data_IF_395848190155
#
_entry.id   IF_395848190155
#
_cell.length_a   1.000
_cell.length_b   1.000
_cell.length_c   1.000
_cell.angle_alpha   90.00
_cell.angle_beta   90.00
_cell.angle_gamma   90.00
#
_symmetry.space_group_name_H-M   'P 1'
#
loop_
_entity.id
_entity.type
_entity.pdbx_description
1 polymer ?
#
# COMPACT_ATOMS: atom_id res chain seq x y z
N UNK A 1 1.10 -9.23 -10.61
CA UNK A 1 0.00 -8.44 -11.00
C UNK A 1 -0.52 -9.50 -12.12
N UNK A 2 -0.64 -10.30 -13.02
CA UNK A 2 -1.05 -10.92 -13.83
C UNK A 2 -1.86 -11.97 -13.03
N UNK A 3 -1.11 -12.97 -12.14
CA UNK A 3 -1.83 -14.02 -11.17
C UNK A 3 -2.63 -13.59 -10.42
N UNK A 4 -2.81 -12.44 -10.36
CA UNK A 4 -3.83 -11.78 -9.41
C UNK A 4 -5.18 -11.17 -10.33
N UNK A 5 -4.78 -10.52 -11.84
CA UNK A 5 -5.92 -10.18 -12.72
C UNK A 5 -6.54 -11.75 -13.15
N UNK A 6 -5.50 -12.57 -13.43
CA UNK A 6 -6.37 -14.00 -13.86
C UNK A 6 -7.18 -14.45 -12.76
N UNK A 7 -7.27 -14.19 -11.41
CA UNK A 7 -7.41 -14.84 -10.64
C UNK A 7 -9.20 -14.08 -10.29
N UNK A 8 -9.06 -12.92 -11.10
CA UNK A 8 -10.10 -11.38 -10.33
C UNK A 8 -9.85 -10.91 -8.64
N UNK A 9 -8.74 -11.24 -8.67
CA UNK A 9 -8.80 -10.68 -6.91
C UNK A 9 -7.43 -9.57 -7.05
N UNK A 10 -7.95 -8.72 -5.57
CA UNK A 10 -7.09 -7.57 -5.42
C UNK A 10 -5.47 -7.56 -4.61
N UNK A 11 -4.89 -7.31 -5.46
CA UNK A 11 -3.60 -7.31 -4.76
C UNK A 11 -3.42 -5.86 -4.22
N UNK A 12 -2.15 -6.59 -2.62
CA UNK A 12 -1.39 -5.21 -1.76
C UNK A 12 -0.16 -5.58 -2.10
N UNK A 13 0.47 -4.49 -2.11
CA UNK A 13 2.26 -4.98 -1.90
C UNK A 13 2.52 -4.56 -0.71
N UNK A 14 3.40 -5.41 0.32
CA UNK A 14 3.29 -4.76 2.01
C UNK A 14 4.80 -4.41 2.20
N UNK A 15 5.75 -3.34 3.14
CA UNK A 15 6.70 -3.11 3.26
C UNK A 15 7.05 -2.12 2.07
N UNK A 16 6.26 -1.42 1.55
CA UNK A 16 6.72 0.08 1.12
C UNK A 16 6.60 1.15 1.60
N UNK A 17 8.14 1.36 1.20
CA UNK A 17 8.91 2.98 2.33
C UNK A 17 9.72 3.89 2.04
N UNK A 18 9.36 4.10 0.20
CA UNK A 18 9.86 5.29 -0.64
C UNK A 18 9.16 5.18 -1.41
N UNK A 19 8.94 6.94 -2.03
CA UNK A 19 8.29 6.93 -2.88
C UNK A 19 8.02 6.45 -4.06
N UNK A 20 9.11 5.81 -4.78
CA UNK A 20 10.03 5.32 -5.66
C UNK A 20 9.47 4.04 -6.08
N UNK A 21 9.35 3.52 -4.83
CA UNK A 21 8.47 1.86 -4.46
C UNK A 21 7.63 2.16 -4.55
N UNK A 22 6.93 2.72 -4.30
CA UNK A 22 5.09 3.14 -4.67
C UNK A 22 5.03 3.62 -5.95
N UNK A 23 5.87 4.78 -6.78
CA UNK A 23 5.66 4.80 -8.49
C UNK A 23 5.82 3.46 -8.79
N UNK A 24 7.03 2.64 -8.66
CA UNK A 24 6.95 1.47 -9.37
C UNK A 24 5.94 0.33 -9.39
N UNK A 25 5.67 0.21 -8.15
CA UNK A 25 4.62 -0.57 -7.86
C UNK A 25 3.10 0.07 -8.29
N UNK A 26 2.79 0.92 -8.79
CA UNK A 26 1.97 2.09 -9.34
C UNK A 26 1.90 1.27 -11.15
N UNK A 27 2.87 1.69 -11.38
CA UNK A 27 3.00 1.24 -12.80
C UNK A 27 3.08 -0.02 -13.07
N UNK A 28 3.06 -0.77 -12.36
CA UNK A 28 2.79 -2.19 -12.69
C UNK A 28 1.86 -2.58 -12.89
N UNK A 29 1.03 -2.07 -11.83
CA UNK A 29 -0.48 -1.92 -11.60
C UNK A 29 -1.28 -2.65 -10.16
N UNK A 30 -0.12 -2.23 -9.55
CA UNK A 30 -0.66 -2.45 -7.98
C UNK A 30 -0.86 -1.32 -7.46
N UNK A 31 -2.68 -1.45 -7.00
CA UNK A 31 -3.12 -0.32 -6.45
C UNK A 31 -3.18 -0.12 -5.36
N UNK A 32 -3.06 -1.11 -4.10
CA UNK A 32 -3.21 -1.28 -2.74
C UNK A 32 -1.40 -1.38 -2.37
N UNK A 33 -1.19 -0.25 -1.36
CA UNK A 33 0.34 -0.20 -0.57
C UNK A 33 0.00 -0.38 0.77
N UNK A 34 1.06 -0.92 1.58
CA UNK A 34 0.92 -0.85 2.76
C UNK A 34 2.60 -0.83 3.27
N UNK A 35 2.87 0.26 4.25
CA UNK A 35 4.38 0.14 4.69
C UNK A 35 4.65 1.68 5.17
N UNK A 36 6.08 1.74 5.80
CA UNK A 36 6.45 2.85 6.63
C UNK A 36 5.79 4.07 5.66
N UNK A 37 6.31 4.19 4.24
CA UNK A 37 5.88 5.46 3.76
C UNK A 37 4.56 6.20 3.74
N UNK A 38 3.75 5.46 4.16
CA UNK A 38 2.55 5.99 4.47
C UNK A 38 2.30 5.77 6.06
N UNK A 39 2.63 5.11 6.54
CA UNK A 39 2.41 4.93 8.27
C UNK A 39 2.89 3.69 8.97
N UNK A 40 3.82 3.77 10.47
CA UNK A 40 4.37 2.85 11.23
C UNK A 40 2.61 2.27 11.64
N UNK A 41 2.95 0.90 12.16
CA UNK A 41 1.98 0.53 13.01
C UNK A 41 1.87 1.47 13.50
N UNK A 42 0.11 1.33 14.24
CA UNK A 42 0.13 2.37 15.38
C UNK A 42 -1.31 1.72 16.38
N UNK A 43 -1.43 1.71 17.32
CA UNK A 43 -2.40 1.50 18.18
C UNK A 43 -3.90 2.22 17.68
N UNK A 44 -5.10 1.52 17.96
CA UNK A 44 -6.25 1.76 17.56
C UNK A 44 -6.43 3.16 17.36
N UNK A 45 -6.71 3.72 18.95
CA UNK A 45 -6.99 4.56 19.31
C UNK A 45 -6.02 6.55 19.14
N UNK A 46 -5.15 6.16 18.04
CA UNK A 46 -4.29 6.68 17.14
C UNK A 46 -4.81 7.18 15.77
N UNK A 47 -5.54 5.83 15.20
CA UNK A 47 -5.89 5.95 13.94
C UNK A 47 -7.08 7.33 13.60
N UNK A 48 -7.83 7.80 14.02
CA UNK A 48 -9.25 9.20 14.35
C UNK A 48 -7.82 10.42 14.29
N UNK A 49 -6.74 10.13 14.90
CA UNK A 49 -6.20 11.22 14.84
C UNK A 49 -4.88 11.93 13.69
N UNK A 50 -5.39 10.93 13.13
CA UNK A 50 -3.87 11.12 11.65
C UNK A 50 -4.58 11.70 10.49
N UNK A 51 -4.34 13.19 9.93
CA UNK A 51 -5.04 13.34 8.55
C UNK A 51 -4.53 12.27 7.67
N UNK A 52 -5.26 11.62 6.90
CA UNK A 52 -5.67 10.85 5.66
C UNK A 52 -5.22 12.21 4.53
N UNK A 53 -3.45 11.62 4.46
CA UNK A 53 -2.74 12.92 3.49
C UNK A 53 -3.33 12.15 1.97
#
# INVERSE_FOLDING_TARGET
>A
VHFADELQVKLIAEGVETPAQAEHLKNMGVQYHQGYLYSKPLPYSLLAQQPIS
#
